data_IF_790283779583
#
_entry.id   IF_790283779583
#
_cell.length_a   1.000
_cell.length_b   1.000
_cell.length_c   1.000
_cell.angle_alpha   90.00
_cell.angle_beta   90.00
_cell.angle_gamma   90.00
#
_symmetry.space_group_name_H-M   'P 1'
#
loop_
_entity.id
_entity.type
_entity.pdbx_description
1 polymer ?
#
# COMPACT_ATOMS: atom_id res chain seq x y z
N UNK A 1 37.85 5.73 1.20
CA UNK A 1 37.28 5.07 0.00
C UNK A 1 37.02 3.55 0.94
N UNK A 2 35.07 3.67 -0.25
CA UNK A 2 34.35 2.57 0.46
C UNK A 2 33.47 2.38 -1.02
N UNK A 3 32.91 1.22 -0.73
CA UNK A 3 32.27 0.53 -1.93
C UNK A 3 30.62 1.45 -1.97
N UNK A 4 30.27 1.41 -3.09
CA UNK A 4 28.99 1.94 -3.46
C UNK A 4 28.26 0.93 -4.57
N UNK A 5 26.96 0.82 -3.97
CA UNK A 5 26.01 -0.46 -4.25
C UNK A 5 25.08 0.82 -5.26
N UNK A 6 24.91 -0.12 -6.57
CA UNK A 6 23.87 0.53 -7.66
C UNK A 6 22.88 -0.87 -7.48
N UNK A 7 22.14 -0.61 -6.99
CA UNK A 7 20.86 -1.82 -7.17
C UNK A 7 19.86 -1.35 -7.82
N UNK A 8 19.10 -2.12 -8.70
CA UNK A 8 18.18 -2.45 -9.20
C UNK A 8 16.95 -3.15 -8.44
N UNK A 9 16.09 -2.23 -7.74
CA UNK A 9 14.79 -2.57 -6.78
C UNK A 9 14.05 -3.30 -7.55
N UNK A 10 13.29 -4.43 -6.96
CA UNK A 10 12.17 -5.25 -7.31
C UNK A 10 11.19 -5.59 -6.41
N UNK A 11 10.97 -6.79 -5.74
CA UNK A 11 10.31 -7.10 -4.91
C UNK A 11 10.23 -6.53 -3.08
N UNK A 12 11.54 -6.44 -2.90
CA UNK A 12 12.02 -6.04 -1.25
C UNK A 12 11.56 -4.76 -1.09
N UNK A 13 11.74 -4.25 0.09
CA UNK A 13 11.37 -2.84 0.25
C UNK A 13 12.96 -1.82 0.18
N UNK A 14 12.62 -1.01 0.21
CA UNK A 14 13.73 -0.01 0.15
C UNK A 14 14.48 -0.01 1.21
N UNK A 15 14.24 0.01 2.30
CA UNK A 15 14.82 -0.09 3.82
C UNK A 15 15.64 -1.61 4.00
N UNK A 16 15.00 -2.65 3.08
CA UNK A 16 15.50 -3.89 3.28
C UNK A 16 16.76 -3.93 2.33
N UNK A 17 16.62 -3.39 1.45
CA UNK A 17 17.95 -3.15 0.66
C UNK A 17 18.74 -2.96 0.97
N UNK A 18 18.94 -1.26 1.72
CA UNK A 18 19.75 -0.83 2.65
C UNK A 18 20.15 -1.40 3.62
N UNK A 19 19.58 -1.98 4.53
CA UNK A 19 19.59 -2.79 5.49
C UNK A 19 20.73 -3.64 5.44
N UNK A 20 20.79 -4.52 4.25
CA UNK A 20 21.42 -5.91 3.87
C UNK A 20 22.72 -5.17 3.19
N UNK A 21 22.35 -4.07 1.92
CA UNK A 21 23.52 -3.25 2.15
C UNK A 21 24.86 -2.85 2.78
N UNK A 22 24.65 -2.35 4.18
CA UNK A 22 25.24 -2.48 5.34
C UNK A 22 26.12 -3.69 5.97
N UNK A 23 25.36 -5.12 5.98
CA UNK A 23 25.70 -5.86 6.93
C UNK A 23 27.08 -6.60 4.94
N UNK A 24 26.85 -5.85 4.11
CA UNK A 24 28.14 -6.32 2.91
C UNK A 24 29.05 -5.35 3.03
N UNK A 25 29.09 -3.96 3.87
CA UNK A 25 30.12 -3.59 4.39
C UNK A 25 30.01 -1.97 3.31
N UNK A 26 28.99 -1.84 2.51
CA UNK A 26 28.32 -1.21 1.47
C UNK A 26 28.18 0.56 2.71
N UNK A 27 29.33 1.86 1.84
CA UNK A 27 29.04 2.83 1.95
C UNK A 27 27.99 3.73 1.99
N UNK A 28 27.51 3.65 0.44
CA UNK A 28 26.42 4.49 -0.08
C UNK A 28 25.63 3.48 -0.88
N UNK A 29 24.22 3.65 -1.04
CA UNK A 29 23.25 2.95 -1.89
C UNK A 29 22.81 3.47 -3.01
N UNK A 30 23.01 3.46 -4.09
CA UNK A 30 22.04 4.43 -5.39
C UNK A 30 21.33 3.29 -5.71
N UNK A 31 19.67 3.35 -5.54
CA UNK A 31 18.62 2.18 -5.89
C UNK A 31 18.51 2.96 -7.39
N UNK A 32 18.15 2.46 -8.28
CA UNK A 32 16.89 2.77 -9.37
C UNK A 32 15.92 1.55 -9.62
N UNK A 33 14.97 1.95 -10.09
CA UNK A 33 13.74 1.14 -11.25
C UNK A 33 13.64 0.95 -12.48
N UNK A 34 13.31 -0.55 -12.74
CA UNK A 34 12.86 -0.34 -14.34
C UNK A 34 11.48 0.40 -14.81
N UNK A 35 11.24 1.64 -14.92
CA UNK A 35 9.82 2.21 -15.33
C UNK A 35 10.04 2.56 -17.11
N UNK A 36 8.95 3.34 -17.14
CA UNK A 36 8.49 3.41 -18.35
C UNK A 36 9.49 4.78 -19.08
N UNK A 37 9.86 5.50 -18.20
CA UNK A 37 11.08 6.33 -18.73
C UNK A 37 12.32 6.23 -17.90
N UNK A 38 13.54 6.39 -19.04
CA UNK A 38 14.68 6.29 -18.49
C UNK A 38 15.20 7.52 -17.66
N UNK A 39 14.40 8.40 -17.33
CA UNK A 39 14.84 9.31 -16.49
C UNK A 39 13.96 9.32 -15.17
N UNK A 40 12.98 8.63 -15.10
CA UNK A 40 12.19 8.08 -13.95
C UNK A 40 12.78 8.01 -12.81
N UNK A 41 12.82 8.73 -11.59
CA UNK A 41 13.31 8.17 -10.11
C UNK A 41 12.12 8.15 -9.21
N UNK A 42 11.98 7.17 -9.17
CA UNK A 42 11.03 6.22 -7.63
C UNK A 42 11.39 6.42 -6.60
N UNK A 43 10.53 7.81 -5.91
CA UNK A 43 10.72 7.85 -4.46
C UNK A 43 10.21 6.88 -3.36
N UNK A 44 10.51 7.21 -2.13
CA UNK A 44 9.77 6.03 -1.24
C UNK A 44 10.50 5.88 -0.10
N UNK A 45 9.95 5.72 0.96
CA UNK A 45 10.71 5.63 2.52
C UNK A 45 11.73 4.63 2.95
N UNK A 46 12.86 4.54 3.45
CA UNK A 46 13.55 3.82 3.25
C UNK A 46 13.83 3.26 4.86
N UNK A 47 12.99 4.07 5.88
CA UNK A 47 12.44 3.54 7.37
C UNK A 47 12.54 2.24 7.36
N UNK A 48 12.38 1.61 8.53
CA UNK A 48 12.12 0.38 9.17
C UNK A 48 11.32 -0.35 10.16
N UNK A 49 10.76 1.25 10.09
CA UNK A 49 9.18 0.86 11.44
C UNK A 49 7.94 1.46 10.81
N UNK A 50 7.10 1.44 10.81
CA UNK A 50 5.77 2.15 10.43
C UNK A 50 5.31 3.13 11.72
N UNK A 51 4.98 4.41 11.11
CA UNK A 51 4.58 4.94 12.32
C UNK A 51 5.44 6.44 12.60
N UNK A 52 5.11 7.32 13.55
CA UNK A 52 5.91 8.44 13.63
C UNK A 52 7.17 7.91 13.96
N UNK A 53 8.69 8.31 13.39
CA UNK A 53 9.92 7.27 14.34
C UNK A 53 10.44 7.65 15.17
N UNK A 54 9.44 9.29 16.10
CA UNK A 54 9.57 9.33 17.35
C UNK A 54 8.63 9.03 18.38
N UNK A 55 7.98 8.42 18.11
CA UNK A 55 6.46 8.12 19.10
C UNK A 55 6.00 6.68 18.94
N UNK A 56 6.13 5.87 18.15
CA UNK A 56 6.19 4.44 17.90
C UNK A 56 6.02 3.42 19.36
N UNK A 57 4.36 3.13 19.19
CA UNK A 57 3.86 2.47 20.16
C UNK A 57 2.96 2.88 20.91
N UNK A 58 3.05 3.73 21.49
CA UNK A 58 2.12 4.58 22.65
C UNK A 58 2.48 5.82 22.40
N UNK A 59 0.83 6.04 21.74
CA UNK A 59 0.81 7.74 21.44
C UNK A 59 1.16 8.94 22.65
N UNK A 60 1.89 9.11 23.26
CA UNK A 60 2.95 9.30 24.21
C UNK A 60 3.64 10.06 23.64
N UNK A 61 4.92 10.73 24.44
CA UNK A 61 5.53 11.91 24.98
C UNK A 61 6.90 11.43 23.52
N UNK A 62 7.00 12.16 22.46
CA UNK A 62 7.65 12.45 21.41
C UNK A 62 9.63 11.81 21.82
N UNK A 63 10.25 11.32 21.56
CA UNK A 63 11.75 10.93 22.05
C UNK A 63 12.90 12.26 21.51
N UNK A 64 13.92 12.29 21.78
CA UNK A 64 14.14 13.25 21.11
C UNK A 64 15.08 12.38 19.71
N UNK A 65 15.33 12.92 18.35
CA UNK A 65 15.86 12.73 17.11
C UNK A 65 17.21 12.22 17.68
N UNK A 66 18.13 12.52 18.35
CA UNK A 66 19.28 11.63 18.58
C UNK A 66 19.22 10.88 19.69
N UNK A 67 17.90 10.07 19.96
CA UNK A 67 18.18 8.97 20.89
C UNK A 67 18.41 7.60 20.04
N UNK A 68 19.80 6.81 20.35
CA UNK A 68 20.10 6.09 19.76
C UNK A 68 19.06 4.96 19.51
N UNK A 69 18.10 4.76 20.06
CA UNK A 69 16.81 3.83 19.68
C UNK A 69 16.08 4.17 18.35
N UNK A 70 16.28 6.47 18.62
CA UNK A 70 15.23 6.37 16.99
C UNK A 70 16.87 6.60 16.11
N UNK A 71 17.64 6.79 15.85
CA UNK A 71 18.75 6.39 15.27
C UNK A 71 18.39 5.03 14.62
N UNK A 72 18.60 3.94 15.64
CA UNK A 72 18.25 2.70 14.90
C UNK A 72 17.54 2.44 13.82
N UNK A 73 16.21 2.93 13.71
CA UNK A 73 14.61 3.28 13.16
C UNK A 73 15.32 3.80 11.86
N UNK A 74 16.11 4.49 11.45
CA UNK A 74 16.60 5.19 10.29
C UNK A 74 17.79 3.99 9.32
N UNK A 75 17.92 4.13 8.07
CA UNK A 75 19.28 3.90 7.65
C UNK A 75 20.74 4.00 8.49
N UNK A 76 21.67 3.56 8.34
CA UNK A 76 22.91 3.94 8.85
C UNK A 76 24.01 4.18 7.76
N UNK A 77 23.64 4.41 6.29
CA UNK A 77 24.15 4.26 5.36
C UNK A 77 23.29 5.37 4.48
N UNK A 78 23.83 7.01 4.01
CA UNK A 78 23.15 7.51 2.70
C UNK A 78 22.76 6.04 1.87
N UNK A 79 21.38 6.41 1.29
CA UNK A 79 20.72 6.00 -0.10
C UNK A 79 20.12 7.00 -0.86
N UNK A 80 20.32 6.83 -2.08
CA UNK A 80 19.82 7.53 -3.00
C UNK A 80 18.91 7.18 -4.12
N UNK A 81 17.76 7.24 -4.75
CA UNK A 81 17.04 6.97 -5.79
C UNK A 81 17.54 7.99 -6.85
N UNK A 82 18.04 6.98 -7.45
CA UNK A 82 18.22 7.23 -9.41
C UNK A 82 17.74 6.90 -10.32
N UNK A 83 18.02 7.73 -11.38
CA UNK A 83 17.11 7.24 -12.93
C UNK A 83 17.74 6.05 -13.32
N UNK A 84 17.57 5.36 -14.17
CA UNK A 84 17.69 4.24 -15.17
C UNK A 84 19.08 5.09 -16.30
N UNK A 85 18.80 5.84 -16.30
CA UNK A 85 20.03 6.19 -17.75
C UNK A 85 21.30 6.88 -16.29
N UNK A 86 21.15 7.35 -15.14
CA UNK A 86 22.30 7.58 -14.39
C UNK A 86 22.51 5.83 -14.07
N UNK A 87 21.75 5.01 -13.75
CA UNK A 87 22.40 4.24 -13.10
C UNK A 87 22.94 3.27 -14.09
N UNK A 88 22.46 3.26 -15.38
CA UNK A 88 23.22 2.87 -16.60
C UNK A 88 24.33 3.48 -17.23
N UNK A 89 24.64 4.82 -17.31
CA UNK A 89 26.11 5.60 -16.93
C UNK A 89 26.76 5.03 -16.11
N UNK A 90 26.70 4.91 -14.41
CA UNK A 90 27.17 4.48 -13.63
C UNK A 90 27.99 2.80 -13.85
N UNK A 91 27.08 1.89 -14.46
CA UNK A 91 27.58 0.48 -14.54
C UNK A 91 28.30 0.30 -15.80
N UNK A 92 27.98 1.20 -16.67
CA UNK A 92 28.85 1.31 -18.11
C UNK A 92 30.40 1.89 -17.94
N UNK A 93 30.44 2.35 -16.84
CA UNK A 93 31.96 3.06 -16.55
C UNK A 93 33.17 1.87 -15.60
N UNK A 94 31.70 1.09 -15.24
CA UNK A 94 32.60 -0.33 -14.00
C UNK A 94 33.60 -1.17 -14.69
N UNK A 95 35.03 -1.40 -14.23
CA UNK A 95 36.25 -2.24 -14.82
C UNK A 95 36.11 -3.27 -14.46
N UNK A 96 34.83 -3.91 -14.13
CA UNK A 96 35.35 -5.45 -13.38
C UNK A 96 35.21 -6.50 -14.71
N UNK A 97 35.15 -7.65 -14.75
CA UNK A 97 35.09 -8.96 -15.34
C UNK A 97 33.62 -8.86 -16.26
N UNK A 98 33.72 -9.40 -17.10
CA UNK A 98 32.21 -9.85 -17.69
C UNK A 98 31.14 -10.61 -17.11
N UNK A 99 29.80 -9.62 -16.71
CA UNK A 99 28.65 -10.41 -15.89
C UNK A 99 27.98 -11.68 -16.36
N UNK A 100 27.89 -12.39 -14.82
CA UNK A 100 26.81 -13.80 -14.92
C UNK A 100 26.13 -13.57 -15.67
N UNK A 101 25.59 -14.38 -16.52
CA UNK A 101 24.38 -15.19 -17.49
C UNK A 101 23.02 -14.38 -16.30
N UNK A 102 22.92 -15.03 -15.35
CA UNK A 102 21.96 -15.14 -14.53
C UNK A 102 21.60 -13.81 -13.87
N UNK A 103 22.63 -12.93 -14.19
CA UNK A 103 23.00 -11.40 -13.16
C UNK A 103 22.13 -10.58 -14.86
N UNK A 104 22.11 -11.05 -15.66
CA UNK A 104 21.82 -10.31 -17.09
C UNK A 104 20.71 -9.73 -17.72
N UNK A 105 20.62 -8.96 -16.37
CA UNK A 105 19.17 -8.81 -17.14
C UNK A 105 19.45 -7.16 -18.04
N UNK A 106 18.40 -6.18 -17.78
CA UNK A 106 18.72 -5.09 -19.38
C UNK A 106 20.11 -4.18 -19.07
N UNK A 107 20.70 -4.42 -17.79
CA UNK A 107 22.13 -3.93 -17.73
C UNK A 107 23.05 -4.41 -18.92
N UNK A 108 23.62 -3.72 -19.17
CA UNK A 108 24.94 -3.81 -20.09
C UNK A 108 26.22 -2.63 -19.52
N UNK A 109 26.51 -3.97 -18.77
CA UNK A 109 28.12 -3.56 -17.75
C UNK A 109 29.01 -4.48 -17.75
N UNK A 110 30.31 -4.95 -17.60
CA UNK A 110 30.82 -5.70 -16.34
C UNK A 110 30.88 -5.78 -15.56
N UNK A 111 30.53 -6.66 -14.34
CA UNK A 111 30.63 -7.00 -12.98
C UNK A 111 31.33 -5.71 -12.03
N UNK A 112 31.27 -5.32 -10.99
CA UNK A 112 31.26 -4.82 -10.11
C UNK A 112 32.56 -4.91 -10.26
N UNK A 113 33.49 -3.75 -10.26
CA UNK A 113 35.09 -3.38 -10.55
C UNK A 113 34.95 -1.52 -9.89
N UNK A 114 36.09 -1.37 -9.79
CA UNK A 114 36.70 -0.41 -9.95
C UNK A 114 36.13 1.11 -10.67
N UNK A 115 35.48 2.18 -9.81
CA UNK A 115 35.57 3.39 -10.71
C UNK A 115 35.23 4.64 -10.02
N UNK A 116 34.96 5.70 -10.46
CA UNK A 116 35.41 6.61 -9.27
C UNK A 116 34.30 7.57 -9.29
N UNK A 117 33.49 7.21 -8.29
CA UNK A 117 31.94 8.43 -8.37
C UNK A 117 32.54 9.38 -7.48
N UNK A 118 32.18 10.71 -7.67
CA UNK A 118 31.92 11.93 -7.00
C UNK A 118 30.77 11.90 -6.54
N UNK A 119 30.37 11.58 -5.21
CA UNK A 119 29.09 11.68 -4.85
C UNK A 119 28.98 12.68 -3.51
N UNK A 120 27.89 13.71 -3.25
CA UNK A 120 27.67 14.69 -1.97
C UNK A 120 26.36 14.39 -1.96
N UNK A 121 25.67 14.11 -0.53
CA UNK A 121 24.75 13.79 -0.16
C UNK A 121 24.35 14.79 0.92
N UNK A 122 23.19 15.15 0.92
CA UNK A 122 22.54 16.54 1.81
C UNK A 122 21.47 15.97 1.81
N UNK A 123 21.05 15.34 3.50
CA UNK A 123 19.81 14.96 3.76
C UNK A 123 19.35 15.68 5.38
N UNK A 124 18.14 16.03 5.22
CA UNK A 124 17.55 17.45 6.32
C UNK A 124 16.68 16.10 7.19
N UNK A 125 16.84 15.88 8.42
CA UNK A 125 15.35 15.48 8.81
C UNK A 125 14.72 16.74 9.41
N UNK A 126 13.58 16.67 9.73
CA UNK A 126 12.99 17.96 9.80
C UNK A 126 11.42 17.22 10.31
N UNK A 127 10.94 17.70 11.40
CA UNK A 127 9.48 17.62 12.37
C UNK A 127 8.23 18.75 11.44
N UNK A 128 7.46 17.54 11.01
CA UNK A 128 6.45 18.42 9.87
C UNK A 128 5.09 18.18 11.00
N UNK A 129 4.07 19.14 10.85
CA UNK A 129 3.01 18.61 11.49
C UNK A 129 2.16 18.00 10.15
N UNK A 130 1.40 16.81 9.97
CA UNK A 130 0.69 16.69 9.31
C UNK A 130 -1.02 16.14 9.73
N UNK A 131 -1.99 16.39 8.96
CA UNK A 131 -3.43 16.54 9.06
C UNK A 131 -4.28 15.45 8.56
N UNK A 132 -4.76 14.55 9.18
CA UNK A 132 -5.92 13.37 9.06
C UNK A 132 -7.09 14.07 8.99
N UNK A 133 -7.82 14.31 8.20
CA UNK A 133 -9.13 14.32 7.87
C UNK A 133 -10.16 13.43 8.03
N UNK A 134 -11.47 13.82 8.47
CA UNK A 134 -12.39 12.55 9.04
C UNK A 134 -13.54 13.25 8.97
N UNK A 135 -14.59 12.29 8.06
CA UNK A 135 -15.82 12.82 7.89
C UNK A 135 -16.56 12.01 8.41
N UNK A 136 -17.38 11.99 9.52
CA UNK A 136 -18.18 11.49 10.21
C UNK A 136 -19.83 11.47 9.55
N UNK A 137 -20.58 10.23 9.09
CA UNK A 137 -21.98 9.97 8.90
C UNK A 137 -22.70 9.27 10.23
N UNK A 138 -23.19 10.05 10.94
CA UNK A 138 -23.58 9.19 12.19
C UNK A 138 -24.59 8.46 11.95
N UNK A 139 -24.78 7.39 12.67
CA UNK A 139 -25.65 6.00 12.86
C UNK A 139 -27.08 6.38 13.39
N UNK A 140 -27.96 6.02 12.78
CA UNK A 140 -29.52 5.94 13.27
C UNK A 140 -29.70 5.38 14.84
N UNK A 141 -28.97 3.67 15.13
CA UNK A 141 -29.27 2.92 15.69
C UNK A 141 -28.67 2.43 16.60
N UNK A 142 -27.27 2.51 15.72
CA UNK A 142 -26.28 1.94 16.68
C UNK A 142 -25.04 2.62 16.09
N UNK A 143 -25.02 4.13 16.89
CA UNK A 143 -23.67 5.26 16.82
C UNK A 143 -22.79 4.96 17.18
N UNK A 144 -22.22 3.94 17.78
CA UNK A 144 -21.02 3.45 18.31
C UNK A 144 -20.44 2.48 17.53
N UNK A 145 -21.00 1.83 16.98
CA UNK A 145 -20.32 1.02 15.82
C UNK A 145 -19.74 1.38 14.13
N UNK A 146 -18.70 1.56 14.15
CA UNK A 146 -18.15 2.56 12.62
C UNK A 146 -17.52 1.31 11.75
N UNK A 147 -17.98 1.93 10.45
CA UNK A 147 -17.21 1.61 9.51
C UNK A 147 -16.59 2.39 8.55
N UNK A 148 -15.36 2.11 8.57
CA UNK A 148 -14.33 3.22 8.14
C UNK A 148 -14.04 2.73 6.94
N UNK A 149 -13.79 3.96 6.31
CA UNK A 149 -13.03 4.17 4.59
C UNK A 149 -12.34 4.80 4.73
N UNK A 150 -10.97 4.51 4.00
CA UNK A 150 -9.65 4.94 4.16
C UNK A 150 -8.81 4.86 3.13
N UNK A 151 -7.88 6.65 2.67
CA UNK A 151 -7.62 6.51 1.54
C UNK A 151 -6.57 7.47 2.34
N UNK A 152 -5.03 7.67 2.05
CA UNK A 152 -4.56 8.14 2.10
C UNK A 152 -4.21 9.61 0.66
N UNK A 153 -3.68 10.64 1.39
CA UNK A 153 -3.75 12.01 0.36
C UNK A 153 -2.27 12.85 0.06
N UNK A 154 -1.52 12.39 0.91
CA UNK A 154 0.24 12.64 0.79
C UNK A 154 0.79 12.13 -0.49
N UNK A 155 1.35 12.82 -1.61
CA UNK A 155 2.35 12.41 -2.48
C UNK A 155 3.56 12.94 -2.74
N UNK A 156 4.24 12.10 -2.96
CA UNK A 156 5.81 12.17 -3.05
C UNK A 156 5.57 13.54 -4.50
N UNK A 157 5.19 13.47 -5.49
CA UNK A 157 5.02 14.74 -6.68
C UNK A 157 3.71 15.30 -6.86
N UNK A 158 2.98 14.88 -8.02
CA UNK A 158 1.58 14.95 -7.94
C UNK A 158 0.83 13.61 -7.99
N UNK A 159 1.27 12.70 -8.40
CA UNK A 159 0.60 11.17 -8.17
C UNK A 159 -0.70 11.11 -8.65
N UNK A 160 -1.28 10.73 -9.53
CA UNK A 160 -3.06 10.44 -9.99
C UNK A 160 -3.56 9.03 -9.35
N UNK A 161 -2.30 8.37 -9.49
CA UNK A 161 -2.85 7.05 -9.22
C UNK A 161 -2.53 6.88 -7.74
N UNK A 162 -1.19 6.76 -7.05
CA UNK A 162 -1.03 6.80 -5.75
C UNK A 162 -0.98 7.99 -5.31
N UNK A 163 -2.34 8.51 -4.14
CA UNK A 163 -3.53 8.12 -4.14
C UNK A 163 -4.42 8.35 -4.71
N UNK A 164 -4.15 9.91 -5.52
CA UNK A 164 -5.49 10.18 -5.81
C UNK A 164 -6.52 9.42 -6.78
N UNK A 165 -5.70 8.10 -7.16
CA UNK A 165 -7.23 7.84 -7.91
C UNK A 165 -8.30 7.09 -6.55
N UNK A 166 -7.70 6.60 -5.66
CA UNK A 166 -8.58 6.71 -4.31
C UNK A 166 -9.08 7.58 -4.07
N UNK A 167 -8.66 8.79 -3.62
CA UNK A 167 -8.71 10.04 -2.57
C UNK A 167 -10.41 10.45 -4.04
N UNK A 168 -10.32 10.23 -5.02
CA UNK A 168 -11.43 10.78 -6.31
C UNK A 168 -12.46 9.77 -5.81
N UNK A 169 -12.57 8.72 -5.58
CA UNK A 169 -13.38 7.98 -5.52
C UNK A 169 -14.24 7.62 -4.52
N UNK A 170 -13.05 7.88 -2.67
CA UNK A 170 -13.30 8.40 -1.58
C UNK A 170 -15.00 9.45 -1.97
N UNK A 171 -14.07 10.29 -2.40
CA UNK A 171 -14.86 11.77 -2.61
C UNK A 171 -16.27 11.55 -2.98
N UNK A 172 -15.84 10.80 -4.14
CA UNK A 172 -17.39 10.84 -4.69
C UNK A 172 -18.43 9.45 -3.91
N UNK A 173 -18.01 8.88 -3.36
CA UNK A 173 -18.58 8.09 -2.21
C UNK A 173 -19.09 9.09 -1.32
N UNK A 174 -18.30 9.42 -0.83
CA UNK A 174 -19.35 10.53 0.14
C UNK A 174 -20.31 11.34 -0.27
N UNK A 175 -19.89 11.91 -1.59
CA UNK A 175 -21.31 12.78 -2.64
C UNK A 175 -22.50 12.03 -2.61
N UNK A 176 -22.05 10.97 -2.83
CA UNK A 176 -23.34 10.09 -3.17
C UNK A 176 -23.97 9.12 -2.07
N UNK A 177 -23.50 9.21 -1.08
CA UNK A 177 -24.32 8.80 0.76
C UNK A 177 -24.89 10.64 1.05
N UNK A 178 -23.85 11.26 0.78
CA UNK A 178 -24.73 12.76 1.00
C UNK A 178 -26.25 13.17 -0.15
N UNK A 179 -25.90 12.31 -0.89
CA UNK A 179 -27.58 12.48 -1.57
C UNK A 179 -28.41 11.17 -1.37
N UNK A 180 -27.92 9.99 -0.97
CA UNK A 180 -28.63 8.76 -0.41
C UNK A 180 -29.64 9.52 0.85
N UNK A 181 -28.51 10.51 1.89
CA UNK A 181 -29.55 10.98 3.51
C UNK A 181 -30.56 11.94 2.49
N UNK A 182 -29.81 13.10 1.79
CA UNK A 182 -31.09 13.63 1.35
C UNK A 182 -32.45 12.97 0.91
N UNK A 183 -32.34 11.93 0.27
CA UNK A 183 -33.79 11.34 -0.14
C UNK A 183 -34.03 10.18 1.07
N UNK A 184 -33.68 10.13 2.45
CA UNK A 184 -33.92 9.76 3.63
C UNK A 184 -33.34 8.75 4.25
N UNK A 185 -32.18 8.30 3.62
CA UNK A 185 -31.41 7.29 4.05
C UNK A 185 -30.67 7.40 5.14
N UNK A 186 -30.11 6.42 6.10
CA UNK A 186 -30.27 7.24 7.40
C UNK A 186 -29.34 5.66 8.11
N UNK A 187 -27.82 5.64 7.76
CA UNK A 187 -27.15 4.52 8.05
C UNK A 187 -27.28 3.72 9.47
N UNK A 188 -27.56 2.32 9.37
CA UNK A 188 -28.12 1.66 10.98
C UNK A 188 -26.44 2.12 11.88
N UNK A 189 -25.33 1.88 11.09
CA UNK A 189 -23.94 2.20 11.96
C UNK A 189 -23.22 3.70 11.36
N UNK A 190 -22.35 4.08 12.31
CA UNK A 190 -21.65 4.90 11.96
C UNK A 190 -20.68 4.85 11.01
N UNK A 191 -20.50 5.85 9.26
CA UNK A 191 -19.50 6.00 8.68
C UNK A 191 -18.42 6.71 9.20
N UNK A 192 -17.29 6.63 8.99
CA UNK A 192 -16.03 7.23 9.25
C UNK A 192 -15.28 7.76 8.18
N UNK A 193 -15.39 8.50 7.29
CA UNK A 193 -14.41 9.09 6.37
C UNK A 193 -12.74 8.98 6.32
N UNK A 194 -11.95 8.60 6.40
CA UNK A 194 -10.54 9.02 6.76
C UNK A 194 -9.83 9.35 5.81
N UNK A 195 -9.19 10.68 5.51
CA UNK A 195 -8.15 10.86 4.81
C UNK A 195 -7.11 11.08 5.45
N UNK A 196 -5.93 10.26 4.87
CA UNK A 196 -4.74 9.75 6.11
C UNK A 196 -3.80 10.95 5.66
N UNK A 197 -2.74 11.13 6.47
CA UNK A 197 -1.61 11.93 5.86
C UNK A 197 -0.02 11.53 5.93
N UNK A 198 0.97 11.68 5.57
CA UNK A 198 2.06 11.18 5.53
C UNK A 198 2.16 9.52 5.92
N UNK A 199 1.33 9.19 4.66
CA UNK A 199 1.30 7.71 4.19
C UNK A 199 2.61 7.43 3.90
N UNK A 200 3.46 8.16 3.11
CA UNK A 200 4.57 7.62 1.72
C UNK A 200 5.56 7.93 2.92
N UNK A 201 5.66 8.51 4.21
CA UNK A 201 6.86 8.32 5.18
C UNK A 201 6.85 7.59 5.80
N UNK A 202 5.61 6.13 5.88
CA UNK A 202 5.43 5.34 6.57
C UNK A 202 4.68 5.24 7.54
N UNK A 203 3.37 5.18 6.62
CA UNK A 203 1.81 4.96 7.16
C UNK A 203 1.40 5.98 9.07
N UNK A 204 2.52 6.96 8.79
CA UNK A 204 2.57 7.91 10.09
C UNK A 204 1.06 8.33 10.65
N UNK A 205 0.26 8.73 9.18
CA UNK A 205 -0.98 9.54 9.56
C UNK A 205 -2.54 8.37 10.36
N UNK A 206 -2.22 7.48 9.78
CA UNK A 206 -3.11 6.34 9.99
C UNK A 206 -2.45 5.52 11.42
N UNK A 207 -1.19 5.30 11.22
CA UNK A 207 -0.60 4.62 12.93
C UNK A 207 -1.05 5.41 14.08
N UNK A 208 -0.27 6.68 13.82
CA UNK A 208 -0.34 7.70 15.00
C UNK A 208 -2.00 7.78 15.57
N UNK A 209 -2.74 8.07 14.44
CA UNK A 209 -4.46 7.58 14.84
C UNK A 209 -5.04 6.49 15.80
N UNK A 210 -4.40 5.35 14.88
CA UNK A 210 -4.85 4.05 15.98
C UNK A 210 -3.90 4.08 17.25
N UNK A 211 -2.95 4.50 17.36
CA UNK A 211 -1.91 4.29 18.62
C UNK A 211 -3.14 5.44 19.72
N UNK A 212 -2.97 6.21 19.31
CA UNK A 212 -3.97 7.44 20.05
C UNK A 212 -5.98 6.55 20.51
N UNK A 213 -6.24 5.96 19.47
CA UNK A 213 -7.59 5.40 19.78
C UNK A 213 -7.46 3.89 20.35
N UNK A 214 -6.37 3.53 20.41
CA UNK A 214 -6.40 1.40 20.28
C UNK A 214 -7.35 0.68 21.27
N UNK A 215 -7.09 1.55 22.35
CA UNK A 215 -8.10 0.97 23.59
C UNK A 215 -9.84 0.68 22.77
N UNK A 216 -9.95 1.25 22.48
CA UNK A 216 -11.34 1.68 21.81
C UNK A 216 -11.65 0.67 20.25
N UNK A 217 -10.50 0.77 19.57
CA UNK A 217 -10.83 0.33 17.96
C UNK A 217 -11.16 -1.25 18.32
N UNK A 218 -10.79 -1.94 18.89
CA UNK A 218 -11.44 -3.34 18.71
C UNK A 218 -12.47 -3.77 19.22
N UNK A 219 -13.44 -2.39 20.37
CA UNK A 219 -14.55 -2.89 20.43
C UNK A 219 -15.52 -1.99 19.52
N UNK A 220 -15.42 -1.16 18.81
CA UNK A 220 -16.25 -0.21 18.14
C UNK A 220 -16.22 -0.09 16.40
N UNK A 221 -15.01 -0.80 15.93
CA UNK A 221 -14.67 -0.56 14.76
C UNK A 221 -15.15 -1.95 13.79
N UNK A 222 -15.97 -2.01 13.43
CA UNK A 222 -16.96 -3.25 12.54
C UNK A 222 -15.43 -3.58 11.59
N UNK A 223 -15.49 -2.46 10.72
CA UNK A 223 -14.18 -3.02 9.54
C UNK A 223 -13.67 -1.94 9.64
N UNK A 224 -12.28 -2.15 8.30
CA UNK A 224 -11.63 -1.03 7.57
C UNK A 224 -11.82 -1.40 6.32
N UNK A 225 -11.89 -0.70 5.31
CA UNK A 225 -12.16 -0.59 3.60
C UNK A 225 -11.09 0.21 3.29
N UNK A 226 -9.97 -0.07 3.30
CA UNK A 226 -8.60 0.55 2.55
C UNK A 226 -8.97 0.55 0.88
N UNK A 227 -8.93 1.78 0.27
CA UNK A 227 -8.42 1.93 -1.15
C UNK A 227 -7.54 2.95 -1.18
N UNK A 228 -6.13 2.48 -1.26
CA UNK A 228 -4.84 3.44 -1.41
C UNK A 228 -5.22 3.94 -3.14
N UNK A 229 -4.53 3.16 -4.10
CA UNK A 229 -4.77 3.20 -5.93
C UNK A 229 -6.18 2.93 -5.69
N UNK A 230 -7.08 3.30 -6.07
CA UNK A 230 -7.93 2.60 -6.83
C UNK A 230 -7.94 2.02 -8.04
N UNK A 231 -7.30 2.57 -8.94
CA UNK A 231 -6.82 2.73 -10.22
C UNK A 231 -5.34 2.95 -10.81
N UNK A 232 -4.73 1.71 -10.98
CA UNK A 232 -3.34 1.83 -11.62
C UNK A 232 -3.38 0.79 -13.09
N UNK A 233 -4.32 0.43 -13.45
CA UNK A 233 -4.06 -0.25 -14.25
C UNK A 233 -5.92 -1.46 -14.43
N UNK A 234 -5.72 -2.14 -15.70
CA UNK A 234 -6.83 -3.05 -16.06
C UNK A 234 -7.15 -4.47 -14.54
N UNK A 235 -7.96 -4.82 -14.69
CA UNK A 235 -7.96 -6.06 -13.59
C UNK A 235 -8.10 -6.26 -12.15
N UNK A 236 -9.63 -6.82 -11.59
CA UNK A 236 -9.86 -6.41 -10.23
C UNK A 236 -9.03 -7.35 -9.25
N UNK A 237 -8.68 -6.34 -8.46
CA UNK A 237 -7.39 -7.29 -7.14
C UNK A 237 -8.06 -6.85 -5.97
N UNK A 238 -8.04 -8.15 -4.93
CA UNK A 238 -8.09 -7.34 -3.57
C UNK A 238 -7.88 -8.31 -2.97
N UNK A 239 -7.18 -7.45 -1.40
CA UNK A 239 -6.89 -8.54 -0.49
C UNK A 239 -8.07 -8.35 0.92
N UNK A 240 -8.45 -9.63 1.75
CA UNK A 240 -9.07 -9.64 2.88
C UNK A 240 -8.62 -10.50 4.26
N UNK A 241 -9.50 -9.60 5.50
CA UNK A 241 -9.36 -10.91 6.38
C UNK A 241 -10.78 -11.55 6.13
N UNK A 242 -10.32 -13.22 6.11
CA UNK A 242 -11.47 -14.04 5.54
C UNK A 242 -12.22 -14.21 5.80
N UNK A 243 -13.09 -13.60 7.06
CA UNK A 243 -14.37 -13.11 7.28
C UNK A 243 -15.05 -12.41 6.44
N UNK A 244 -14.67 -11.45 5.72
CA UNK A 244 -15.07 -10.18 4.47
C UNK A 244 -15.04 -10.97 3.22
N UNK A 245 -14.85 -11.67 2.88
CA UNK A 245 -14.60 -12.87 1.48
C UNK A 245 -15.89 -13.16 1.03
N UNK A 246 -16.94 -13.17 1.61
CA UNK A 246 -18.39 -13.86 0.94
C UNK A 246 -18.58 -12.42 0.78
N UNK A 247 -18.81 -11.53 1.72
CA UNK A 247 -19.32 -9.78 1.39
C UNK A 247 -19.08 -9.23 0.45
N UNK A 248 -17.19 -9.54 -0.07
CA UNK A 248 -16.83 -8.85 -0.82
C UNK A 248 -17.21 -9.61 -2.16
N UNK A 249 -17.29 -11.23 -2.30
CA UNK A 249 -17.69 -12.04 -3.72
C UNK A 249 -19.07 -11.57 -4.18
N UNK A 250 -19.63 -11.70 -2.97
CA UNK A 250 -21.22 -11.22 -3.40
C UNK A 250 -22.11 -9.51 -4.05
N UNK A 251 -20.82 -8.68 -3.67
CA UNK A 251 -20.98 -7.38 -3.97
C UNK A 251 -20.10 -7.20 -5.16
N UNK A 252 -19.18 -7.82 -5.91
CA UNK A 252 -18.53 -7.81 -7.01
C UNK A 252 -19.32 -8.54 -7.82
N UNK A 253 -20.47 -9.48 -7.26
CA UNK A 253 -21.52 -9.68 -8.65
C UNK A 253 -22.60 -9.03 -8.73
N UNK A 254 -23.03 -8.08 -8.37
CA UNK A 254 -23.42 -7.00 -7.98
C UNK A 254 -23.15 -5.74 -9.20
N UNK A 255 -21.89 -5.54 -9.30
CA UNK A 255 -21.52 -4.45 -10.22
C UNK A 255 -20.40 -4.91 -11.79
N UNK A 256 -21.12 -3.92 -12.37
CA UNK A 256 -20.62 -4.14 -14.13
C UNK A 256 -19.17 -4.42 -13.97
N UNK A 257 -18.06 -5.32 -14.84
CA UNK A 257 -16.93 -5.33 -15.01
C UNK A 257 -17.00 -3.79 -16.10
N UNK A 258 -15.80 -3.02 -15.54
CA UNK A 258 -15.60 -1.50 -16.18
C UNK A 258 -14.88 -1.99 -17.49
N UNK A 259 -14.59 -3.21 -18.10
CA UNK A 259 -14.54 -3.80 -19.14
C UNK A 259 -15.13 -4.57 -20.11
N UNK A 260 -15.97 -4.49 -19.58
CA UNK A 260 -16.89 -5.56 -20.43
C UNK A 260 -18.52 -5.22 -19.93
N UNK A 261 -19.28 -4.90 -21.36
CA UNK A 261 -21.09 -4.42 -20.85
C UNK A 261 -21.67 -5.44 -20.78
N UNK A 262 -21.11 -7.23 -20.48
CA UNK A 262 -21.84 -7.92 -20.27
C UNK A 262 -21.63 -8.85 -18.91
N UNK A 263 -20.69 -8.47 -18.72
CA UNK A 263 -20.11 -9.50 -17.25
C UNK A 263 -20.21 -8.24 -15.90
N UNK A 264 -20.07 -9.26 -14.75
CA UNK A 264 -20.11 -8.10 -13.60
C UNK A 264 -18.43 -8.53 -13.39
N UNK A 265 -17.83 -7.55 -12.40
CA UNK A 265 -16.76 -8.00 -11.85
C UNK A 265 -16.44 -9.17 -11.39
N UNK A 266 -17.33 -10.30 -10.42
CA UNK A 266 -17.02 -11.43 -10.20
C UNK A 266 -16.96 -12.16 -11.34
N UNK A 267 -17.17 -12.17 -12.83
CA UNK A 267 -17.03 -13.08 -13.69
C UNK A 267 -16.16 -12.69 -14.47
N UNK A 268 -16.19 -11.48 -14.66
CA UNK A 268 -14.59 -10.76 -15.02
C UNK A 268 -13.06 -11.46 -14.16
N UNK A 269 -13.57 -11.38 -12.83
CA UNK A 269 -12.49 -11.62 -12.02
C UNK A 269 -11.96 -13.35 -11.95
N UNK A 270 -13.13 -14.36 -11.85
CA UNK A 270 -13.35 -15.68 -12.28
C UNK A 270 -12.60 -16.25 -13.82
N UNK A 271 -12.43 -15.56 -14.40
CA UNK A 271 -12.45 -15.57 -15.54
C UNK A 271 -10.77 -15.12 -15.60
N UNK A 272 -10.52 -14.43 -15.64
CA UNK A 272 -8.90 -13.55 -15.56
C UNK A 272 -7.94 -14.72 -14.57
N UNK A 273 -8.57 -14.90 -13.36
CA UNK A 273 -7.46 -15.53 -12.60
C UNK A 273 -7.72 -17.34 -12.60
N UNK A 274 -8.41 -17.94 -13.33
CA UNK A 274 -9.27 -18.62 -13.03
C UNK A 274 -10.09 -19.09 -11.86
N UNK A 275 -9.61 -18.85 -10.68
CA UNK A 275 -10.29 -18.67 -9.64
C UNK A 275 -10.16 -17.35 -8.69
N UNK A 276 -11.79 -17.30 -7.96
CA UNK A 276 -11.33 -15.95 -7.29
C UNK A 276 -10.42 -15.95 -6.15
N UNK A 277 -9.11 -14.97 -6.06
CA UNK A 277 -8.26 -15.38 -5.67
C UNK A 277 -7.91 -13.50 -4.65
N UNK A 278 -8.42 -13.75 -3.32
CA UNK A 278 -8.78 -12.58 -2.51
C UNK A 278 -7.41 -12.92 -1.69
N UNK A 279 -6.68 -11.86 -1.19
CA UNK A 279 -4.98 -11.96 -1.15
C UNK A 279 -5.79 -12.04 0.28
N UNK A 280 -4.54 -12.36 1.55
CA UNK A 280 -4.65 -12.01 2.68
C UNK A 280 -3.80 -10.68 3.04
N UNK A 281 -4.60 -9.79 3.82
CA UNK A 281 -3.12 -8.67 3.78
C UNK A 281 -2.36 -8.70 5.06
N UNK A 282 -1.36 -9.52 4.69
CA UNK A 282 -0.02 -10.17 5.54
C UNK A 282 1.24 -8.46 5.11
N UNK A 283 0.68 -7.84 4.26
CA UNK A 283 1.48 -7.00 3.90
C UNK A 283 1.60 -5.35 4.66
N UNK A 284 2.64 -4.25 4.70
CA UNK A 284 2.74 -3.21 5.23
C UNK A 284 2.85 -2.08 4.48
N UNK A 285 2.26 -1.95 2.88
CA UNK A 285 2.31 -1.71 2.04
C UNK A 285 1.22 -0.13 2.17
N UNK A 286 0.49 -0.20 2.79
CA UNK A 286 -1.02 0.78 2.97
C UNK A 286 -1.23 1.01 4.37
N UNK A 287 -2.57 2.26 4.53
CA UNK A 287 -3.15 2.75 5.71
C UNK A 287 -3.64 1.34 6.25
N UNK A 288 -4.33 0.00 5.95
CA UNK A 288 -4.67 -0.94 6.39
C UNK A 288 -4.00 -1.39 7.55
N UNK A 289 -2.35 -1.51 7.46
CA UNK A 289 -1.50 -2.26 8.60
C UNK A 289 -1.66 -1.99 9.70
N UNK A 290 -1.66 -0.63 10.17
CA UNK A 290 -1.71 -0.30 11.50
C UNK A 290 -3.43 -0.78 12.09
N UNK A 291 -4.24 -0.88 10.85
CA UNK A 291 -5.54 -1.04 11.77
C UNK A 291 -5.76 -2.63 11.98
N UNK A 292 -5.14 -3.54 11.21
CA UNK A 292 -5.54 -4.92 11.04
C UNK A 292 -4.62 -5.49 12.11
N UNK A 293 -2.88 -4.73 11.75
CA UNK A 293 -1.75 -6.04 12.26
C UNK A 293 -1.83 -5.23 13.76
N UNK A 294 -2.18 -4.04 14.12
CA UNK A 294 -1.71 -3.62 15.55
C UNK A 294 -3.61 -3.85 16.17
N UNK A 295 -4.28 -2.99 15.98
CA UNK A 295 -5.63 -3.03 16.52
C UNK A 295 -6.86 -4.12 16.28
N UNK A 296 -6.22 -5.06 15.33
CA UNK A 296 -7.20 -6.18 14.72
C UNK A 296 -8.44 -5.67 14.58
N UNK A 297 -8.53 -4.81 13.78
CA UNK A 297 -9.65 -4.71 12.89
C UNK A 297 -9.72 -5.09 11.63
N UNK A 298 -10.79 -6.14 11.39
CA UNK A 298 -11.70 -6.54 9.69
C UNK A 298 -10.87 -5.78 8.56
N UNK A 299 -9.92 -6.14 7.61
CA UNK A 299 -9.81 -5.35 6.68
C UNK A 299 -10.35 -5.74 5.29
N UNK A 300 -9.98 -4.56 4.51
CA UNK A 300 -10.36 -4.72 3.04
C UNK A 300 -9.35 -3.94 2.30
N UNK A 301 -8.75 -4.40 1.46
CA UNK A 301 -8.18 -3.56 0.73
C UNK A 301 -8.10 -3.51 -1.06
N UNK A 302 -8.77 -2.73 -1.90
CA UNK A 302 -9.36 -3.23 -2.94
C UNK A 302 -8.60 -2.13 -4.51
N UNK A 303 -8.48 -2.60 -5.31
CA UNK A 303 -7.63 -1.68 -6.38
C UNK A 303 -7.54 -2.86 -7.59
N UNK A 304 -7.57 -2.02 -8.86
CA UNK A 304 -7.69 -1.85 -10.35
C UNK A 304 -6.28 -2.07 -10.31
N UNK A 305 -5.81 -3.05 -10.91
CA UNK A 305 -4.21 -2.92 -11.51
C UNK A 305 -3.65 -3.36 -10.75
N UNK A 306 -2.01 -3.55 -10.71
CA UNK A 306 -1.26 -4.02 -9.49
C UNK A 306 0.15 -3.74 -9.43
N UNK A 307 0.67 -2.99 -10.85
CA UNK A 307 1.80 -2.42 -10.89
C UNK A 307 1.37 -1.44 -12.43
N UNK A 308 1.94 -0.38 -11.78
CA UNK A 308 2.50 0.80 -12.97
C UNK A 308 3.26 0.98 -13.28
N UNK A 309 4.15 1.47 -14.07
CA UNK A 309 5.73 2.11 -14.82
C UNK A 309 5.69 3.38 -14.47
N UNK A 310 5.01 4.43 -13.53
CA UNK A 310 5.65 5.26 -13.05
C UNK A 310 5.59 6.04 -11.64
N UNK A 311 5.45 4.57 -11.02
CA UNK A 311 5.34 4.83 -9.43
C UNK A 311 6.07 4.89 -8.56
N UNK A 312 5.94 6.26 -7.87
CA UNK A 312 6.75 7.48 -7.06
C UNK A 312 7.35 8.31 -8.05
N UNK A 313 7.32 8.22 -8.87
CA UNK A 313 8.08 9.14 -10.19
C UNK A 313 7.08 10.51 -10.69
N UNK A 314 7.94 11.84 -11.11
CA UNK A 314 7.03 13.08 -11.53
C UNK A 314 6.44 12.69 -12.84
N UNK A 315 6.49 11.33 -13.28
CA UNK A 315 5.63 11.46 -14.22
C UNK A 315 4.22 10.53 -14.04
N UNK A 316 3.96 9.99 -12.46
CA UNK A 316 2.56 9.43 -12.03
C UNK A 316 1.99 11.26 -11.59
N UNK A 317 1.12 11.05 -13.22
CA UNK A 317 0.56 12.39 -13.48
C UNK A 317 -0.97 12.03 -13.88
N UNK A 318 -1.76 13.54 -14.33
CA UNK A 318 -3.06 13.29 -14.43
C UNK A 318 -2.80 12.78 -15.62
N UNK A 319 -1.87 13.62 -16.99
CA UNK A 319 -1.75 13.21 -18.26
C UNK A 319 -1.40 11.32 -17.65
N UNK A 320 -0.60 10.98 -17.64
CA UNK A 320 -0.47 9.38 -17.72
C UNK A 320 -2.31 8.65 -17.29
N UNK A 321 -2.59 9.16 -16.26
CA UNK A 321 -4.03 8.45 -15.53
C UNK A 321 -4.66 8.42 -17.41
N UNK A 322 -4.91 9.83 -17.79
CA UNK A 322 -5.78 9.82 -18.51
C UNK A 322 -6.03 9.07 -20.19
N UNK A 323 -4.09 8.91 -20.33
CA UNK A 323 -3.98 8.07 -21.22
C UNK A 323 -3.57 6.94 -21.62
N UNK A 324 -3.64 6.33 -20.25
CA UNK A 324 -2.80 4.98 -19.95
C UNK A 324 -3.39 4.33 -18.76
N UNK A 325 -3.77 4.92 -17.60
CA UNK A 325 -4.60 3.93 -16.62
C UNK A 325 -6.05 4.11 -16.62
N UNK A 326 -6.78 4.69 -16.90
CA UNK A 326 -7.88 4.76 -17.16
C UNK A 326 -8.77 6.41 -18.07
N UNK A 327 -8.38 5.74 -19.26
CA UNK A 327 -8.84 7.00 -20.45
C UNK A 327 -10.35 7.32 -20.52
N UNK A 328 -11.27 6.90 -19.73
CA UNK A 328 -12.49 6.93 -19.78
C UNK A 328 -13.13 6.79 -18.15
N UNK A 329 -12.13 6.39 -17.44
CA UNK A 329 -12.96 6.84 -15.81
C UNK A 329 -13.31 5.63 -15.59
N UNK A 330 -13.79 4.74 -16.46
CA UNK A 330 -14.83 3.94 -16.00
C UNK A 330 -14.47 2.98 -14.90
N UNK A 331 -13.19 2.42 -14.97
CA UNK A 331 -12.32 1.73 -13.80
C UNK A 331 -13.12 2.64 -12.52
N UNK A 332 -12.56 3.48 -12.16
CA UNK A 332 -13.06 4.77 -11.14
C UNK A 332 -14.14 4.41 -10.84
N UNK A 333 -15.44 4.41 -11.89
CA UNK A 333 -16.48 4.12 -11.18
C UNK A 333 -16.91 2.43 -10.96
N UNK A 334 -16.04 1.88 -11.43
CA UNK A 334 -16.02 0.75 -11.08
C UNK A 334 -15.52 0.40 -9.63
N UNK A 335 -14.52 0.98 -9.25
CA UNK A 335 -13.82 0.84 -8.03
C UNK A 335 -15.31 1.40 -6.56
N UNK A 336 -16.01 2.09 -7.15
CA UNK A 336 -17.57 2.59 -6.57
C UNK A 336 -17.76 1.42 -5.47
N UNK A 337 -17.60 -0.08 -5.71
CA UNK A 337 -17.65 -1.42 -5.00
C UNK A 337 -17.20 -1.05 -3.92
N UNK A 338 -16.17 -0.18 -3.77
CA UNK A 338 -16.42 -0.09 -1.85
C UNK A 338 -16.95 0.66 -1.09
N UNK A 339 -17.49 1.70 -2.04
CA UNK A 339 -19.10 2.40 -1.57
C UNK A 339 -20.36 1.31 -1.16
N UNK A 340 -20.02 0.00 -1.99
CA UNK A 340 -21.34 -0.56 -1.98
C UNK A 340 -20.92 -1.46 -0.90
N UNK A 341 -19.82 -2.05 -0.61
CA UNK A 341 -19.60 -2.68 0.55
C UNK A 341 -19.64 -2.12 2.25
N UNK A 342 -19.49 -0.75 2.17
CA UNK A 342 -19.74 0.29 3.05
C UNK A 342 -20.90 -0.02 3.29
N UNK A 343 -21.76 0.16 2.08
CA UNK A 343 -23.07 0.19 2.48
C UNK A 343 -24.09 -1.47 3.53
N UNK A 344 -23.33 -2.32 2.86
CA UNK A 344 -23.92 -3.61 3.63
C UNK A 344 -23.74 -3.28 5.13
N UNK A 345 -21.51 -3.27 5.06
CA UNK A 345 -21.26 -3.04 6.82
C UNK A 345 -22.45 -2.24 7.67
N UNK A 346 -22.94 -1.49 7.35
CA UNK A 346 -23.84 0.03 7.74
C UNK A 346 -24.94 -0.47 7.66
N UNK A 347 -25.97 -0.94 7.34
CA UNK A 347 -27.02 -0.97 7.04
C UNK A 347 -27.48 -2.41 7.50
N UNK A 348 -26.71 -3.61 7.38
CA UNK A 348 -27.42 -4.99 7.22
C UNK A 348 -27.90 -5.23 8.73
N UNK A 349 -28.95 -5.58 9.36
CA UNK A 349 -28.67 -5.97 10.68
C UNK A 349 -28.10 -6.38 11.56
N UNK A 350 -27.73 -8.09 10.45
CA UNK A 350 -26.26 -9.00 10.83
C UNK A 350 -25.41 -8.53 10.12
N UNK A 351 -24.17 -8.57 11.25
CA UNK A 351 -23.23 -8.40 9.81
C UNK A 351 -22.69 -9.51 8.92
N UNK A 352 -22.84 -9.50 7.97
CA UNK A 352 -22.07 -10.00 7.05
C UNK A 352 -20.89 -10.84 6.92
N UNK A 353 -20.59 -11.52 7.87
CA UNK A 353 -19.29 -12.11 8.15
C UNK A 353 -19.53 -13.10 8.38
N UNK A 354 -18.49 -14.10 7.46
CA UNK A 354 -18.22 -15.77 7.48
C UNK A 354 -16.78 -15.69 7.87
N UNK A 355 -17.63 -16.87 9.01
CA UNK A 355 -16.07 -17.18 9.92
C UNK A 355 -15.82 -19.00 9.39
N UNK A 356 -16.71 -19.34 8.88
CA UNK A 356 -15.93 -20.31 7.72
C UNK A 356 -14.78 -20.09 7.49
N UNK A 357 -14.83 -19.15 6.34
CA UNK A 357 -13.57 -18.91 5.84
C UNK A 357 -12.73 -18.90 6.51
N UNK A 358 -12.63 -18.57 7.62
CA UNK A 358 -11.48 -18.29 8.47
C UNK A 358 -10.98 -19.54 8.97
N UNK A 359 -11.78 -20.55 9.35
CA UNK A 359 -11.41 -21.81 9.23
C UNK A 359 -10.74 -22.28 8.35
N UNK A 360 -11.16 -22.28 7.21
CA UNK A 360 -10.62 -22.70 6.38
C UNK A 360 -9.20 -22.14 6.03
N UNK A 361 -8.69 -21.03 5.97
CA UNK A 361 -8.03 -20.65 6.26
C UNK A 361 -6.76 -20.79 7.24
N UNK A 362 -7.11 -21.02 8.68
CA UNK A 362 -6.45 -21.63 9.66
C UNK A 362 -5.39 -23.07 9.29
N UNK A 363 -6.85 -23.90 8.67
CA UNK A 363 -6.37 -25.18 7.95
C UNK A 363 -4.96 -25.31 6.89
N UNK A 364 -5.12 -24.16 5.82
CA UNK A 364 -4.33 -24.45 5.14
C UNK A 364 -2.96 -23.67 5.59
N UNK A 365 -3.03 -22.71 6.75
CA UNK A 365 -1.79 -22.63 7.15
C UNK A 365 -1.38 -23.23 8.25
N UNK A 366 -2.15 -24.35 8.63
CA UNK A 366 -1.39 -25.59 9.24
C UNK A 366 -0.96 -26.61 8.62
N UNK A 367 -1.53 -27.08 7.34
CA UNK A 367 -0.71 -28.12 6.49
C UNK A 367 0.51 -27.22 6.01
N UNK A 368 0.59 -26.14 5.24
CA UNK A 368 1.26 -25.12 5.52
C UNK A 368 3.10 -25.80 6.13
N UNK A 369 2.53 -24.87 7.59
CA UNK A 369 3.49 -25.56 8.51
C UNK A 369 4.08 -26.76 8.94
N UNK A 370 3.36 -27.62 8.75
CA UNK A 370 3.41 -29.14 9.00
C UNK A 370 4.44 -29.57 7.70
N UNK A 371 3.86 -29.12 6.66
CA UNK A 371 5.09 -29.46 5.42
C UNK A 371 6.25 -28.75 5.91
N UNK A 372 6.33 -27.50 6.12
CA UNK A 372 7.71 -26.83 6.51
C UNK A 372 8.73 -27.38 7.48
N UNK A 373 7.80 -27.88 8.64
CA UNK A 373 8.63 -28.70 9.55
C UNK A 373 8.78 -30.13 9.48
N UNK A 374 8.24 -31.09 8.74
CA UNK A 374 8.67 -32.02 8.41
C UNK A 374 9.88 -32.15 7.23
N UNK A 375 9.57 -31.01 6.03
CA UNK A 375 11.05 -30.43 5.35
C UNK A 375 12.29 -30.62 5.92
N UNK A 376 12.35 -29.80 7.29
CA UNK A 376 13.16 -29.01 8.18
C UNK A 376 13.52 -30.57 9.23
N UNK A 377 12.78 -31.43 9.65
CA UNK A 377 13.25 -32.53 10.27
C UNK A 377 13.46 -33.90 9.24
N UNK A 378 13.62 -33.83 8.16
CA UNK A 378 14.12 -34.71 6.59
C UNK A 378 15.24 -34.51 6.44
N UNK A 379 15.87 -33.29 6.70
CA UNK A 379 17.22 -32.66 6.20
C UNK A 379 18.11 -32.40 7.44
#
# INVERSE_FOLDING_TARGET
>A
MGCVAVVRRREESRGGVVGRAVEEGVVVVLMYTKGESMSGVERGTVMKVLGDPLTLGWGGEALDLEDSHILNRFPKIPSMPISPEVAYSILRSLEGPQMPHHWRGDALGPQPGPTLLNFTYQAEKKIATIHNVFAVIRGSEEPDCYVLLGNHRDAWTYEAVDPNSGTVVLLDIARRYALMMRQGWQPRRTIVLCSWDAEEFGMIGSTEWVEQNLLNLGSKVVAYLNVDCAVQGPGFFAGATPQLDNLLIEVAKKVQDPDSESMTIYDNWMITNKVINIQRLSGVDSDFAPLLQHAGVPSVDLYYGRVFPVYHTAFDSYNWMTNHGDPLFQRHVAARVWGLLALHLVDDPILPFNYVSYTEQLWVGICFLSFIIAYFLSH
#
